data_IF_642915506320
#
_entry.id   IF_642915506320
#
_cell.length_a   1.000
_cell.length_b   1.000
_cell.length_c   1.000
_cell.angle_alpha   90.00
_cell.angle_beta   90.00
_cell.angle_gamma   90.00
#
_symmetry.space_group_name_H-M   'P 1'
#
loop_
_entity.id
_entity.type
_entity.pdbx_description
1 polymer ?
#
# COMPACT_ATOMS: atom_id res chain seq x y z
N UNK A 1 10.47 5.08 15.78
CA UNK A 1 10.05 4.85 14.59
C UNK A 1 8.72 4.99 14.34
N UNK A 2 8.07 5.80 13.29
CA UNK A 2 6.84 5.77 12.92
C UNK A 2 6.07 4.59 11.84
N UNK A 3 5.51 3.27 12.17
CA UNK A 3 5.38 2.78 11.37
C UNK A 3 3.80 3.10 10.87
N UNK A 4 3.19 2.36 9.84
CA UNK A 4 2.21 1.97 9.95
C UNK A 4 1.22 1.21 11.07
N UNK A 5 0.42 2.14 11.58
CA UNK A 5 -0.50 1.07 12.62
C UNK A 5 -1.43 -0.28 11.63
N UNK A 6 -1.77 -1.12 12.73
CA UNK A 6 -2.92 -2.04 12.50
C UNK A 6 -3.63 -2.05 11.62
N UNK A 7 -4.96 -0.97 11.89
CA UNK A 7 -5.94 -0.19 10.97
C UNK A 7 -5.83 0.40 9.50
N UNK A 8 -4.22 1.11 9.63
CA UNK A 8 -3.32 0.76 8.11
C UNK A 8 -3.09 0.72 7.08
N UNK A 9 -2.44 -1.12 7.99
CA UNK A 9 -1.57 -1.77 7.40
C UNK A 9 -3.30 -2.44 6.96
N UNK A 10 -4.09 -2.89 7.76
CA UNK A 10 -5.59 -3.49 7.01
C UNK A 10 -6.27 -2.86 6.31
N UNK A 11 -6.68 -1.20 6.30
CA UNK A 11 -6.99 -0.73 5.00
C UNK A 11 -6.27 -0.94 3.79
N UNK A 12 -4.83 -1.00 3.66
CA UNK A 12 -4.02 -0.79 2.59
C UNK A 12 -3.73 -2.03 1.93
N UNK A 13 -3.47 -3.24 2.69
CA UNK A 13 -3.93 -5.27 2.78
C UNK A 13 -5.36 -4.69 2.21
N UNK A 14 -6.44 -4.40 2.35
CA UNK A 14 -7.69 -4.61 1.89
C UNK A 14 -7.81 -3.91 0.57
N UNK A 15 -7.69 -2.52 0.58
CA UNK A 15 -7.53 -1.92 -1.08
C UNK A 15 -6.65 -2.73 -1.81
N UNK A 16 -5.36 -3.29 -1.63
CA UNK A 16 -4.61 -3.53 -2.54
C UNK A 16 -5.28 -4.74 -3.15
N UNK A 17 -5.59 -5.89 -2.51
CA UNK A 17 -6.23 -7.23 -2.52
C UNK A 17 -7.32 -6.95 -3.79
N UNK A 18 -8.17 -5.70 -3.19
CA UNK A 18 -9.16 -5.59 -3.80
C UNK A 18 -8.89 -5.76 -5.67
N UNK A 19 -7.98 -4.88 -5.40
CA UNK A 19 -6.98 -4.66 -6.90
C UNK A 19 -6.32 -6.34 -7.54
N UNK A 20 -5.01 -6.75 -7.04
CA UNK A 20 -4.72 -8.01 -7.38
C UNK A 20 -5.67 -9.02 -7.41
N UNK A 21 -7.03 -9.24 -6.62
CA UNK A 21 -7.62 -10.63 -6.81
C UNK A 21 -8.16 -10.26 -8.61
N UNK A 22 -8.21 -9.30 -9.30
CA UNK A 22 -8.11 -9.27 -10.75
C UNK A 22 -7.54 -10.57 -11.62
N UNK A 23 -8.07 -11.27 -12.38
CA UNK A 23 -7.07 -12.16 -12.99
C UNK A 23 -6.13 -11.95 -14.19
N UNK A 24 -6.07 -10.67 -14.45
CA UNK A 24 -4.83 -10.58 -15.32
C UNK A 24 -4.50 -9.56 -14.54
N UNK A 25 -3.72 -9.90 -13.34
CA UNK A 25 -2.43 -9.16 -12.50
C UNK A 25 -1.41 -10.10 -12.77
N UNK A 26 0.29 -9.64 -12.88
CA UNK A 26 1.08 -10.12 -12.63
C UNK A 26 1.33 -10.99 -11.19
N UNK A 27 2.25 -12.00 -11.72
CA UNK A 27 2.73 -12.97 -10.54
C UNK A 27 3.48 -12.29 -9.56
N UNK A 28 4.38 -11.63 -10.28
CA UNK A 28 5.50 -10.79 -9.41
C UNK A 28 4.88 -9.63 -8.45
N UNK A 29 3.53 -8.68 -8.60
CA UNK A 29 3.05 -8.12 -8.34
C UNK A 29 1.77 -8.57 -7.03
N UNK A 30 2.03 -10.24 -7.18
CA UNK A 30 0.79 -10.66 -5.81
C UNK A 30 2.10 -11.34 -5.23
N UNK A 31 3.21 -11.69 -5.72
CA UNK A 31 4.11 -12.25 -4.66
C UNK A 31 4.57 -10.56 -3.69
N UNK A 32 4.76 -9.60 -4.32
CA UNK A 32 4.90 -8.13 -3.45
C UNK A 32 4.34 -7.61 -2.72
N UNK A 33 3.09 -7.88 -3.38
CA UNK A 33 1.76 -7.74 -2.26
C UNK A 33 1.95 -8.80 -0.73
N UNK A 34 2.20 -10.10 -1.14
CA UNK A 34 2.33 -10.89 -0.24
C UNK A 34 3.32 -10.67 0.38
N UNK A 35 4.39 -10.26 0.35
CA UNK A 35 5.61 -9.69 1.02
C UNK A 35 5.07 -8.93 1.72
N UNK A 36 4.59 -7.86 0.90
CA UNK A 36 4.31 -6.26 2.15
C UNK A 36 3.27 -6.89 3.21
N UNK A 37 1.77 -7.69 2.94
CA UNK A 37 1.37 -7.94 4.25
C UNK A 37 2.22 -8.76 5.40
N UNK A 38 3.03 -9.54 4.88
CA UNK A 38 4.14 -10.67 6.03
C UNK A 38 4.99 -9.15 6.43
N UNK A 39 5.47 -7.96 5.81
CA UNK A 39 6.24 -7.28 6.52
C UNK A 39 5.28 -6.15 7.04
N UNK A 40 4.41 -6.09 6.81
CA UNK A 40 3.32 -4.83 7.74
C UNK A 40 3.12 -6.13 9.12
N UNK A 41 2.57 -6.96 9.13
CA UNK A 41 2.18 -8.10 10.59
C UNK A 41 3.44 -8.12 11.13
N UNK A 42 4.68 -8.24 10.48
CA UNK A 42 5.82 -8.56 11.23
C UNK A 42 6.59 -6.89 11.91
N UNK A 43 5.78 -5.94 11.37
CA UNK A 43 6.75 -4.00 11.39
C UNK A 43 8.05 -4.09 10.39
N UNK A 44 8.35 -5.49 9.77
CA UNK A 44 9.57 -5.10 9.30
C UNK A 44 9.58 -4.81 7.90
N UNK A 45 8.96 -3.58 7.48
CA UNK A 45 8.76 -3.12 6.16
C UNK A 45 10.49 -2.24 5.72
N UNK A 46 10.70 -2.91 4.68
CA UNK A 46 11.86 -1.92 3.84
C UNK A 46 11.55 -1.02 3.47
N UNK A 47 12.57 0.11 3.39
CA UNK A 47 12.35 1.48 2.16
C UNK A 47 12.25 0.57 0.98
N UNK A 48 12.43 -0.39 0.68
CA UNK A 48 11.59 -1.06 -0.79
C UNK A 48 10.15 -1.25 -1.04
N UNK A 49 9.77 -1.99 0.55
CA UNK A 49 8.51 -2.23 0.58
C UNK A 49 7.65 -0.79 0.20
N UNK A 50 8.05 0.29 1.18
CA UNK A 50 7.25 1.51 0.87
C UNK A 50 7.22 2.35 -0.21
N UNK A 51 8.72 1.95 -0.98
CA UNK A 51 8.74 2.57 -2.28
C UNK A 51 7.90 1.94 -3.61
N UNK A 52 7.25 0.25 -3.59
CA UNK A 52 6.69 -0.20 -4.46
C UNK A 52 5.24 0.14 -3.60
N UNK A 53 4.91 -0.08 -2.33
CA UNK A 53 3.37 0.89 -1.86
C UNK A 53 3.13 2.12 -2.23
N UNK A 54 4.17 2.97 -2.47
CA UNK A 54 3.41 4.23 -2.86
C UNK A 54 3.34 4.40 -4.74
N UNK A 55 4.12 3.37 -5.33
CA UNK A 55 3.72 3.25 -6.92
C UNK A 55 2.43 2.48 -7.32
N UNK A 56 2.22 1.46 -6.17
CA UNK A 56 0.86 0.94 -5.72
C UNK A 56 -0.23 1.69 -5.63
N UNK A 57 0.21 2.66 -4.85
CA UNK A 57 -1.35 3.96 -4.34
C UNK A 57 -1.54 4.95 -5.56
N UNK A 58 -0.14 5.13 -6.19
CA UNK A 58 -0.78 6.07 -7.58
C UNK A 58 -1.32 5.85 -8.77
N UNK A 59 -0.46 4.57 -8.28
CA UNK A 59 -0.92 3.96 -10.18
C UNK A 59 -2.58 3.63 -9.62
N UNK A 60 -3.15 3.51 -8.57
CA UNK A 60 -4.63 3.08 -8.88
C UNK A 60 -5.44 4.38 -8.08
N UNK A 61 -4.41 5.68 -7.75
CA UNK A 61 -5.20 6.73 -7.28
C UNK A 61 -6.30 7.29 -8.62
N UNK A 62 -5.67 7.23 -9.77
CA UNK A 62 -6.69 7.73 -11.01
C UNK A 62 -8.44 6.54 -11.31
N UNK A 63 -7.71 5.19 -11.11
CA UNK A 63 -8.81 4.16 -11.36
C UNK A 63 -9.99 4.41 -10.43
N UNK A 64 -9.58 5.45 -8.74
CA UNK A 64 -10.92 4.79 -7.82
C UNK A 64 -11.39 6.89 -7.77
N UNK A 65 -10.63 7.47 -8.56
CA UNK A 65 -11.83 8.49 -8.64
C UNK A 65 -12.76 8.93 -8.57
N UNK A 66 -13.34 7.58 -9.12
CA UNK A 66 -14.76 7.37 -9.52
C UNK A 66 -15.63 7.02 -7.99
N UNK A 67 -15.35 6.43 -7.24
CA UNK A 67 -15.95 5.35 -5.74
C UNK A 67 -15.70 6.23 -4.42
N UNK A 68 -16.52 7.72 -4.83
CA UNK A 68 -15.68 8.85 -3.73
C UNK A 68 -15.89 8.71 -2.10
N UNK A 69 -15.43 7.38 -1.64
CA UNK A 69 -15.42 7.03 -0.19
C UNK A 69 -13.97 6.78 0.16
N UNK A 70 -13.33 6.37 -0.95
CA UNK A 70 -12.03 6.22 -0.06
C UNK A 70 -10.63 6.91 -0.46
N UNK A 71 -11.21 8.43 -0.78
CA UNK A 71 -10.12 9.05 -1.08
C UNK A 71 -9.38 9.85 -0.02
N UNK A 72 -10.01 9.80 1.32
CA UNK A 72 -9.14 10.75 1.72
C UNK A 72 -7.99 9.86 2.34
N UNK A 73 -9.00 8.69 2.57
CA UNK A 73 -7.71 7.22 3.59
C UNK A 73 -6.63 6.56 2.67
N UNK A 74 -6.84 6.86 1.10
CA UNK A 74 -5.78 6.79 0.20
C UNK A 74 -5.01 7.43 0.05
N UNK A 75 -5.69 8.93 0.34
CA UNK A 75 -4.35 10.39 -0.29
C UNK A 75 -3.53 10.39 1.71
N UNK A 76 -3.86 9.80 2.96
CA UNK A 76 -3.37 10.12 3.80
C UNK A 76 -2.50 8.69 3.68
N UNK A 77 -2.58 7.74 3.15
CA UNK A 77 -1.73 6.45 3.63
C UNK A 77 -0.83 6.74 2.37
N UNK A 78 -1.00 7.81 1.43
CA UNK A 78 0.19 8.38 0.19
C UNK A 78 0.94 9.00 0.94
N UNK A 79 0.60 10.08 1.59
CA UNK A 79 1.48 11.25 1.82
C UNK A 79 2.09 10.36 3.51
N UNK A 80 1.53 9.55 3.83
CA UNK A 80 1.76 8.66 5.52
C UNK A 80 3.31 7.74 4.81
N UNK A 81 3.25 7.06 3.63
CA UNK A 81 4.02 6.59 2.68
C UNK A 81 5.18 7.15 2.61
N UNK A 82 4.79 8.24 1.82
CA UNK A 82 6.17 9.56 1.79
C UNK A 82 6.62 9.66 3.03
N UNK A 83 6.15 10.08 3.74
CA UNK A 83 6.89 10.26 5.36
C UNK A 83 7.93 9.15 5.45
N UNK A 84 7.78 8.16 5.60
CA UNK A 84 7.92 6.58 6.31
C UNK A 84 9.22 6.55 5.19
N UNK A 85 9.09 7.19 3.76
CA UNK A 85 10.22 6.36 2.90
C UNK A 85 11.57 7.42 3.21
N UNK A 86 10.67 8.75 3.26
CA UNK A 86 12.19 10.20 3.92
C UNK A 86 12.89 9.47 5.24
N UNK A 87 12.13 9.16 6.15
CA UNK A 87 12.06 9.12 7.60
C UNK A 87 13.61 7.14 7.56
N UNK A 88 13.26 6.32 6.06
CA UNK A 88 13.96 5.56 6.24
C UNK A 88 14.75 5.65 5.66
N UNK A 89 15.24 6.79 5.26
CA UNK A 89 16.88 6.87 4.16
C UNK A 89 17.80 7.03 5.26
#
# INVERSE_FOLDING_TARGET
MQNYTEEEAAILCGFIGRYIDRDSICDTVRSAYSRLCKGLEQHTLTHQDYLWTEQVLQFLMPQWWTEREDHRALAALLLKTQSLIRATR
#
